data_IF_822038499840
#
_entry.id   IF_822038499840
#
_cell.length_a   1.000
_cell.length_b   1.000
_cell.length_c   1.000
_cell.angle_alpha   90.00
_cell.angle_beta   90.00
_cell.angle_gamma   90.00
#
_symmetry.space_group_name_H-M   'P 1'
#
loop_
_entity.id
_entity.type
_entity.pdbx_description
1 polymer ?
#
# COMPACT_ATOMS: atom_id res chain seq x y z
N UNK A 1 -10.60 -1.48 29.57
CA UNK A 1 -11.08 -1.60 28.41
C UNK A 1 -11.21 -2.79 27.53
N UNK A 2 -12.46 -2.80 26.42
CA UNK A 2 -12.32 -4.55 25.79
C UNK A 2 -11.12 -3.99 24.53
N UNK A 3 -10.63 -5.09 24.28
CA UNK A 3 -10.41 -5.32 23.04
C UNK A 3 -11.40 -5.26 21.49
N UNK A 4 -10.75 -4.56 20.63
CA UNK A 4 -11.89 -4.49 19.13
C UNK A 4 -12.44 -5.71 19.12
N UNK A 5 -11.24 -7.24 19.22
CA UNK A 5 -11.82 -8.14 18.66
C UNK A 5 -11.89 -9.04 19.63
N UNK A 6 -11.15 -8.96 20.64
CA UNK A 6 -11.11 -10.50 21.25
C UNK A 6 -11.56 -9.99 22.57
N UNK A 7 -12.46 -11.44 23.18
CA UNK A 7 -13.09 -10.96 24.83
C UNK A 7 -11.92 -10.95 25.97
N UNK A 8 -11.16 -10.14 26.07
CA UNK A 8 -9.84 -9.58 27.04
C UNK A 8 -10.07 -7.96 26.95
N UNK A 9 -9.57 -7.90 28.01
CA UNK A 9 -9.45 -6.30 28.85
C UNK A 9 -7.77 -5.76 28.16
N UNK A 10 -8.04 -4.87 27.58
CA UNK A 10 -6.24 -4.51 27.42
C UNK A 10 -5.94 -3.57 28.35
N UNK A 11 -3.97 -3.95 28.85
CA UNK A 11 -3.02 -3.59 29.18
C UNK A 11 -2.77 -2.38 29.25
N UNK A 12 -2.13 -1.35 30.07
CA UNK A 12 -1.07 -0.37 29.88
C UNK A 12 -0.02 -1.14 29.40
N UNK A 13 0.58 -0.41 28.43
CA UNK A 13 1.72 -0.21 27.74
C UNK A 13 2.16 0.80 27.19
N UNK A 14 3.56 0.96 26.75
CA UNK A 14 4.07 1.86 26.15
C UNK A 14 5.00 1.27 24.65
N UNK A 15 4.51 2.07 23.42
CA UNK A 15 5.58 1.87 22.09
C UNK A 15 6.64 2.86 22.02
N UNK A 16 7.71 2.10 21.65
CA UNK A 16 8.89 3.42 21.26
C UNK A 16 9.76 3.49 22.54
N UNK A 17 9.09 3.08 24.00
CA UNK A 17 9.59 3.51 24.77
C UNK A 17 8.62 5.27 25.54
N UNK A 18 7.83 5.79 24.56
CA UNK A 18 7.72 7.24 24.71
C UNK A 18 5.78 7.24 24.85
N UNK A 19 5.37 6.69 23.62
CA UNK A 19 3.90 6.48 23.27
C UNK A 19 2.90 5.55 24.17
N UNK A 20 2.38 6.21 24.97
CA UNK A 20 1.03 5.22 25.82
C UNK A 20 0.19 4.49 25.23
N UNK A 21 0.40 3.36 25.26
CA UNK A 21 -0.55 2.59 24.24
C UNK A 21 -1.78 1.52 25.26
N UNK A 22 -2.73 0.83 24.42
CA UNK A 22 -3.51 -0.40 25.51
C UNK A 22 -3.04 -1.96 25.00
N UNK A 23 -2.57 -1.96 25.36
CA UNK A 23 -1.56 -3.54 24.59
C UNK A 23 -2.95 -4.92 25.17
N UNK A 24 -2.99 -5.22 23.94
CA UNK A 24 -4.05 -6.89 23.82
C UNK A 24 -3.42 -7.53 24.22
N UNK A 25 -3.33 -8.80 25.19
CA UNK A 25 -2.06 -9.86 25.17
C UNK A 25 -2.89 -11.08 24.54
N UNK A 26 -3.93 -11.08 24.01
CA UNK A 26 -4.28 -12.11 22.47
C UNK A 26 -3.48 -11.92 21.33
N UNK A 27 -3.94 -11.20 20.84
CA UNK A 27 -3.40 -10.57 19.67
C UNK A 27 -1.89 -9.69 19.29
N UNK A 28 -1.25 -9.70 20.21
CA UNK A 28 -0.09 -8.88 20.88
C UNK A 28 -0.08 -7.62 19.60
N UNK A 29 -1.27 -7.07 19.25
CA UNK A 29 -1.61 -5.78 19.01
C UNK A 29 -2.00 -4.53 20.03
N UNK A 30 -2.33 -3.64 19.84
CA UNK A 30 -2.30 -2.56 20.78
C UNK A 30 -3.44 -1.27 19.88
N UNK A 31 -3.84 -0.64 21.02
CA UNK A 31 -5.21 0.31 20.96
C UNK A 31 -4.29 1.80 21.05
N UNK A 32 -3.89 2.79 20.57
CA UNK A 32 -3.34 3.83 20.55
C UNK A 32 -4.67 5.09 20.66
N UNK A 33 -4.55 6.00 21.31
CA UNK A 33 -5.61 6.68 21.58
C UNK A 33 -5.47 8.22 20.46
N UNK A 34 -6.95 8.80 20.17
CA UNK A 34 -6.74 9.81 18.92
C UNK A 34 -5.24 11.30 20.01
N UNK A 35 -5.34 11.01 21.04
CA UNK A 35 -4.55 12.17 21.88
C UNK A 35 -3.54 11.97 22.18
N UNK A 36 -3.22 10.77 22.39
CA UNK A 36 -1.91 9.90 22.86
C UNK A 36 -0.90 9.92 20.99
N UNK A 37 -1.64 9.65 20.02
CA UNK A 37 -1.30 9.89 18.64
C UNK A 37 -0.64 11.48 18.17
N UNK A 38 -1.81 12.40 18.79
CA UNK A 38 -1.43 13.59 18.31
C UNK A 38 -0.57 13.67 19.15
N UNK A 39 -0.52 13.77 20.80
CA UNK A 39 0.36 14.45 21.27
C UNK A 39 2.05 13.82 20.78
N UNK A 40 2.12 12.59 20.25
CA UNK A 40 3.27 12.31 20.32
C UNK A 40 3.64 13.08 18.70
N UNK A 41 2.85 13.44 17.62
CA UNK A 41 3.00 13.73 16.62
C UNK A 41 3.70 15.14 17.05
N UNK A 42 3.22 16.14 17.72
CA UNK A 42 3.74 17.18 18.31
C UNK A 42 4.70 17.10 18.69
N UNK A 43 5.53 15.93 19.68
CA UNK A 43 6.68 15.99 20.06
C UNK A 43 7.55 15.61 19.22
N UNK A 44 7.25 15.49 18.39
CA UNK A 44 8.06 15.23 16.96
C UNK A 44 9.25 16.30 16.41
N UNK A 45 10.65 16.38 16.31
CA UNK A 45 11.25 17.52 15.93
C UNK A 45 10.94 18.00 14.62
N UNK A 46 10.91 19.21 14.27
CA UNK A 46 10.24 20.33 12.83
C UNK A 46 11.31 19.33 12.23
N UNK A 47 12.40 18.99 11.90
CA UNK A 47 13.19 18.15 10.89
C UNK A 47 12.61 16.21 10.78
N UNK A 48 12.03 16.14 11.35
CA UNK A 48 11.63 14.94 11.44
C UNK A 48 10.65 14.71 10.50
N UNK A 49 10.97 14.21 9.05
CA UNK A 49 9.84 14.61 8.03
C UNK A 49 10.45 13.15 7.20
N UNK A 50 9.97 11.77 7.68
CA UNK A 50 10.40 10.73 6.73
C UNK A 50 10.15 10.00 5.67
N UNK A 51 10.50 9.91 4.89
CA UNK A 51 9.82 10.03 3.12
C UNK A 51 8.97 8.64 3.20
N UNK A 52 7.93 9.05 2.45
CA UNK A 52 7.05 8.33 2.56
C UNK A 52 6.53 7.60 1.37
N UNK A 53 7.16 6.34 1.69
CA UNK A 53 7.15 5.11 0.90
C UNK A 53 5.43 4.72 0.17
N UNK A 54 5.01 4.23 -1.02
CA UNK A 54 3.85 3.81 -0.94
C UNK A 54 3.82 2.30 -0.51
N UNK A 55 3.08 1.61 -0.55
CA UNK A 55 2.82 -0.17 -0.18
C UNK A 55 2.56 -0.44 -1.59
N UNK A 56 3.17 -1.19 -2.04
CA UNK A 56 3.56 -2.09 -2.92
C UNK A 56 4.18 -3.71 -2.43
N UNK A 57 3.83 -4.63 -2.30
CA UNK A 57 4.50 -5.67 -2.45
C UNK A 57 5.71 -6.40 -1.34
N UNK A 58 6.12 -5.16 -0.71
CA UNK A 58 6.97 -5.57 0.21
C UNK A 58 7.21 -6.43 1.41
N UNK A 59 8.15 -6.68 2.39
CA UNK A 59 7.72 -7.32 3.59
C UNK A 59 7.22 -9.10 3.73
N UNK A 60 8.29 -9.62 2.85
CA UNK A 60 8.09 -11.02 2.51
C UNK A 60 7.30 -11.85 3.50
N UNK A 61 8.45 -11.67 5.22
CA UNK A 61 8.16 -12.42 5.81
C UNK A 61 6.84 -12.42 7.19
N UNK A 62 5.89 -10.87 6.48
CA UNK A 62 5.12 -10.22 7.61
C UNK A 62 3.47 -10.85 7.76
N UNK A 63 3.26 -11.25 8.67
CA UNK A 63 2.05 -12.54 8.67
C UNK A 63 1.23 -11.20 9.21
N UNK A 64 -0.37 -11.05 8.31
CA UNK A 64 -1.27 -10.42 9.40
C UNK A 64 -2.16 -11.13 10.25
N UNK A 65 -3.04 -10.74 11.13
CA UNK A 65 -3.52 -11.38 12.54
C UNK A 65 -4.56 -12.04 11.47
N UNK A 66 -4.89 -13.03 12.50
CA UNK A 66 -6.37 -13.87 11.92
C UNK A 66 -7.58 -13.15 11.87
N UNK A 67 -7.73 -12.32 12.50
CA UNK A 67 -8.82 -11.32 12.70
C UNK A 67 -8.37 -9.90 12.06
N UNK A 68 -7.69 -9.78 11.22
CA UNK A 68 -7.43 -8.88 9.95
C UNK A 68 -8.54 -8.72 9.23
N UNK A 69 -9.18 -9.82 8.83
CA UNK A 69 -10.65 -9.50 7.73
C UNK A 69 -12.04 -9.16 8.78
N UNK A 70 -12.10 -8.76 10.10
CA UNK A 70 -13.07 -7.97 10.63
C UNK A 70 -12.86 -7.03 11.60
N UNK A 71 -13.59 -5.77 10.86
CA UNK A 71 -13.47 -4.76 11.86
C UNK A 71 -14.06 -4.67 13.10
N UNK A 72 -13.42 -4.49 13.92
CA UNK A 72 -13.36 -4.43 14.93
C UNK A 72 -13.95 -3.01 15.87
N UNK A 73 -14.65 -3.18 17.36
CA UNK A 73 -15.57 -1.73 17.82
C UNK A 73 -14.60 -0.87 18.68
N UNK A 74 -14.54 0.53 19.03
CA UNK A 74 -13.63 1.33 19.29
C UNK A 74 -13.54 1.07 21.14
N UNK A 75 -12.85 0.54 21.05
CA UNK A 75 -12.90 0.45 23.04
C UNK A 75 -13.41 2.31 23.80
N UNK A 76 -13.06 3.38 23.18
CA UNK A 76 -13.65 4.25 23.70
C UNK A 76 -15.18 4.58 23.62
N UNK A 77 -15.82 4.91 22.32
CA UNK A 77 -16.78 5.35 21.88
C UNK A 77 -18.14 3.69 21.77
N UNK A 78 -17.14 2.40 21.08
CA UNK A 78 -18.14 1.81 20.80
C UNK A 78 -18.41 1.59 19.43
N UNK A 79 -18.32 2.73 18.63
CA UNK A 79 -18.27 2.61 16.97
C UNK A 79 -17.65 2.19 16.67
N UNK A 80 -18.12 1.34 14.94
CA UNK A 80 -17.53 0.64 14.28
C UNK A 80 -15.96 1.82 13.91
N UNK A 81 -14.94 0.61 13.87
CA UNK A 81 -13.71 1.30 13.19
C UNK A 81 -13.67 1.30 11.91
N UNK A 82 -12.82 2.20 11.02
CA UNK A 82 -13.25 2.59 9.93
C UNK A 82 -11.43 1.86 9.61
N UNK A 83 -11.42 1.34 8.33
CA UNK A 83 -10.24 0.60 7.64
C UNK A 83 -10.05 1.23 7.04
N UNK A 84 -8.52 0.81 6.46
CA UNK A 84 -7.49 1.59 5.10
C UNK A 84 -6.66 0.05 5.39
N UNK A 85 -6.65 -0.41 4.25
CA UNK A 85 -5.82 -1.61 3.40
C UNK A 85 -4.21 -1.06 3.11
N UNK A 86 -3.39 -1.59 3.72
CA UNK A 86 -1.79 -1.40 3.34
C UNK A 86 -1.73 -2.90 2.55
N UNK A 87 -1.36 -2.61 1.70
CA UNK A 87 -0.91 -3.50 0.38
C UNK A 87 0.51 -4.06 0.03
N UNK A 88 0.76 -4.59 0.82
CA UNK A 88 2.59 -4.98 1.07
C UNK A 88 2.27 -6.77 0.62
N UNK A 89 3.29 -7.24 0.72
CA UNK A 89 3.22 -8.73 0.18
C UNK A 89 1.67 -9.66 0.84
N UNK A 90 1.88 -9.53 2.09
CA UNK A 90 0.89 -9.95 2.72
C UNK A 90 -0.06 -8.96 3.44
N UNK A 91 -1.33 -8.27 2.75
CA UNK A 91 -1.88 -7.18 3.31
C UNK A 91 -2.52 -7.40 4.46
N UNK A 92 -3.11 -5.93 5.08
CA UNK A 92 -3.19 -6.17 6.64
C UNK A 92 -3.96 -4.53 6.47
N UNK A 93 -4.76 -4.44 7.54
CA UNK A 93 -5.91 -3.55 7.76
C UNK A 93 -5.41 -2.63 8.68
N UNK A 94 -5.15 -1.15 8.89
CA UNK A 94 -5.24 -0.13 9.86
C UNK A 94 -6.43 0.02 9.99
N UNK A 95 -7.31 0.28 11.49
CA UNK A 95 -8.19 0.92 11.69
C UNK A 95 -7.77 1.74 12.66
N UNK A 96 -9.32 2.58 12.27
CA UNK A 96 -9.46 4.27 13.41
C UNK A 96 -11.03 4.61 13.41
N UNK A 97 -11.01 5.00 14.69
CA UNK A 97 -12.32 5.67 15.13
C UNK A 97 -12.19 7.05 14.81
N UNK A 98 -13.60 7.24 14.02
CA UNK A 98 -13.75 8.54 13.33
C UNK A 98 -13.89 9.48 14.19
N UNK A 99 -14.63 9.25 15.45
CA UNK A 99 -15.24 10.20 16.30
C UNK A 99 -13.99 10.14 17.43
N UNK A 100 -13.15 9.62 18.22
CA UNK A 100 -12.47 9.87 18.90
C UNK A 100 -10.98 9.49 18.49
N UNK A 101 -10.60 9.49 16.81
CA UNK A 101 -9.43 9.77 16.42
C UNK A 101 -8.33 8.20 16.99
N UNK A 102 -8.88 7.40 17.89
CA UNK A 102 -8.03 6.05 17.92
C UNK A 102 -7.56 5.23 17.19
N UNK A 103 -7.05 4.72 17.26
CA UNK A 103 -6.19 4.01 16.33
C UNK A 103 -5.73 2.38 16.40
N UNK A 104 -6.19 1.31 16.04
CA UNK A 104 -6.18 0.20 16.17
C UNK A 104 -5.15 -0.60 15.60
N UNK A 105 -4.04 -1.10 16.12
CA UNK A 105 -3.10 -2.23 15.28
C UNK A 105 -3.44 -3.77 16.12
N UNK A 106 -3.55 -4.17 14.83
CA UNK A 106 -4.15 -6.13 15.22
C UNK A 106 -2.69 -6.43 15.67
N UNK A 107 -1.60 -6.06 15.48
CA UNK A 107 -0.32 -6.88 15.38
C UNK A 107 1.08 -5.29 15.42
N UNK A 108 1.59 -5.84 16.91
CA UNK A 108 2.51 -4.83 17.58
C UNK A 108 3.92 -4.67 15.77
N UNK A 109 3.91 -5.87 14.88
CA UNK A 109 4.59 -5.48 13.58
C UNK A 109 4.11 -4.84 12.66
N UNK A 110 2.88 -4.34 12.74
CA UNK A 110 2.45 -3.24 11.85
C UNK A 110 2.68 -1.69 11.98
N UNK A 111 3.00 -1.58 13.25
CA UNK A 111 3.48 -0.28 13.62
C UNK A 111 5.01 0.08 12.82
N UNK A 112 5.61 -0.79 12.95
CA UNK A 112 6.84 -1.01 12.38
C UNK A 112 6.80 -0.93 10.98
N UNK A 113 6.63 -1.52 10.23
CA UNK A 113 5.52 -1.42 8.87
C UNK A 113 5.32 0.01 8.58
N UNK A 114 4.25 0.41 9.09
CA UNK A 114 4.57 1.83 9.09
C UNK A 114 5.44 2.90 8.92
N UNK A 115 6.44 2.61 10.31
CA UNK A 115 7.54 3.31 10.29
C UNK A 115 8.53 3.26 9.12
N UNK A 116 8.88 1.91 8.70
CA UNK A 116 9.69 1.51 7.89
C UNK A 116 9.49 2.40 6.49
N UNK A 117 8.05 2.44 6.08
CA UNK A 117 7.30 3.24 5.02
C UNK A 117 7.07 5.15 5.29
N UNK A 118 7.24 5.50 6.26
CA UNK A 118 7.44 6.51 7.00
C UNK A 118 5.49 7.53 6.48
N UNK A 119 5.04 6.30 6.99
CA UNK A 119 3.30 6.47 7.13
C UNK A 119 2.52 6.53 8.75
N UNK A 120 3.75 6.20 9.55
CA UNK A 120 3.62 6.16 11.05
C UNK A 120 2.73 7.96 11.51
N UNK A 121 3.83 8.82 10.79
CA UNK A 121 3.52 10.01 10.86
C UNK A 121 2.36 10.61 9.98
N UNK A 122 1.12 9.87 9.73
CA UNK A 122 0.59 9.98 8.33
C UNK A 122 -1.24 9.33 8.41
N UNK A 123 -0.96 8.74 9.75
CA UNK A 123 -2.29 7.71 9.65
C UNK A 123 -3.73 8.12 9.18
N UNK A 124 -3.95 9.80 9.71
CA UNK A 124 -4.47 10.69 9.89
C UNK A 124 -5.40 10.82 7.70
N UNK A 125 -4.07 10.95 7.49
CA UNK A 125 -4.09 11.50 5.78
C UNK A 125 -4.71 9.60 5.41
N UNK A 126 -3.88 8.91 5.91
CA UNK A 126 -4.17 7.34 4.77
C UNK A 126 -5.70 7.25 4.90
N UNK A 127 -6.62 7.69 5.82
CA UNK A 127 -8.03 7.67 5.49
C UNK A 127 -8.49 8.58 4.21
N UNK A 128 -7.80 9.69 3.92
CA UNK A 128 -8.48 10.81 3.34
C UNK A 128 -8.55 9.95 1.58
N UNK A 129 -9.63 10.10 1.08
CA UNK A 129 -9.55 10.05 -0.32
C UNK A 129 -8.67 10.28 -1.34
N UNK A 130 -7.61 11.20 -1.14
CA UNK A 130 -6.92 11.42 -1.95
C UNK A 130 -5.62 11.00 -1.71
N UNK A 131 -5.43 10.50 -0.49
CA UNK A 131 -4.27 9.44 -0.39
C UNK A 131 -4.48 8.00 -0.70
N UNK A 132 -5.95 7.82 -0.49
CA UNK A 132 -6.40 6.19 -0.76
C UNK A 132 -6.28 6.34 -2.58
N UNK A 133 -6.32 7.21 -3.59
CA UNK A 133 -6.59 7.10 -4.63
C UNK A 133 -5.03 7.28 -5.18
N UNK A 134 -3.93 7.86 -4.72
CA UNK A 134 -2.48 8.33 -4.67
C UNK A 134 -2.08 6.61 -4.39
N UNK A 135 -2.46 6.34 -3.48
CA UNK A 135 -2.18 4.76 -3.51
C UNK A 135 -2.51 3.48 -4.32
N UNK A 136 -3.87 3.79 -4.92
CA UNK A 136 -4.54 2.81 -6.29
C UNK A 136 -3.45 3.15 -7.49
N UNK A 137 -3.15 4.39 -7.66
CA UNK A 137 -2.59 4.94 -9.08
C UNK A 137 -1.85 3.71 -8.93
N UNK A 138 -0.37 4.34 -8.00
CA UNK A 138 1.13 3.86 -7.75
C UNK A 138 0.44 2.08 -8.03
N UNK A 139 0.09 1.44 -7.07
CA UNK A 139 -0.46 0.04 -7.27
C UNK A 139 -0.52 -0.42 -8.83
N UNK A 140 -1.28 0.07 -9.36
CA UNK A 140 -1.31 -0.19 -10.68
C UNK A 140 -0.83 -0.04 -11.86
N UNK A 141 0.27 1.25 -11.58
CA UNK A 141 1.54 1.29 -12.45
C UNK A 141 2.36 0.28 -12.47
N UNK A 142 2.48 -0.14 -10.44
CA UNK A 142 3.38 -1.05 -10.33
C UNK A 142 3.25 -2.63 -11.49
N UNK A 143 1.83 -2.66 -11.34
CA UNK A 143 1.09 -4.07 -11.50
C UNK A 143 1.59 -4.06 -13.06
N UNK A 144 1.16 -3.23 -13.57
CA UNK A 144 1.15 -2.58 -14.82
C UNK A 144 2.94 -2.79 -15.38
N UNK A 145 3.82 -2.64 -14.73
CA UNK A 145 5.12 -2.52 -14.86
C UNK A 145 5.70 -4.43 -14.94
N UNK A 146 5.35 -4.56 -13.86
CA UNK A 146 5.33 -6.07 -13.75
C UNK A 146 4.58 -7.32 -14.78
N UNK A 147 3.71 -6.88 -15.41
CA UNK A 147 3.35 -7.20 -16.29
C UNK A 147 3.89 -6.88 -17.57
N UNK A 148 5.00 -5.67 -18.06
CA UNK A 148 5.51 -5.91 -18.62
C UNK A 148 6.75 -7.07 -18.87
N UNK A 149 7.41 -6.31 -17.49
CA UNK A 149 8.97 -7.80 -17.56
C UNK A 149 8.16 -9.13 -17.42
N UNK A 150 7.09 -9.44 -17.12
CA UNK A 150 6.48 -11.29 -17.51
C UNK A 150 6.12 -11.23 -18.85
N UNK A 151 6.10 -10.43 -19.17
CA UNK A 151 5.87 -10.60 -21.10
C UNK A 151 6.92 -10.44 -22.23
N UNK A 152 7.44 -9.36 -21.55
CA UNK A 152 8.86 -9.15 -22.12
C UNK A 152 9.94 -9.33 -22.05
N UNK A 153 10.12 -9.80 -21.03
CA UNK A 153 11.41 -9.99 -20.42
C UNK A 153 12.17 -8.89 -19.39
N UNK A 154 13.23 -8.64 -18.81
CA UNK A 154 13.51 -7.80 -17.99
C UNK A 154 14.32 -6.82 -18.94
N UNK A 155 15.35 -6.63 -19.77
CA UNK A 155 16.18 -6.42 -20.43
C UNK A 155 15.10 -5.27 -21.83
N UNK A 156 14.03 -5.96 -22.30
CA UNK A 156 12.80 -5.23 -23.25
C UNK A 156 11.98 -4.49 -22.38
N UNK A 157 11.86 -5.14 -21.37
CA UNK A 157 10.54 -3.92 -20.29
C UNK A 157 11.75 -2.78 -20.16
N UNK A 158 12.91 -3.10 -19.75
CA UNK A 158 13.60 -1.54 -19.11
C UNK A 158 13.66 -0.77 -20.19
N UNK A 159 13.79 -1.40 -21.85
CA UNK A 159 13.67 0.04 -22.71
C UNK A 159 12.33 0.29 -22.85
N UNK A 160 11.33 -0.09 -22.76
CA UNK A 160 9.85 0.58 -22.96
C UNK A 160 9.69 1.21 -21.66
N UNK A 161 10.26 0.92 -20.57
CA UNK A 161 9.95 2.21 -19.25
C UNK A 161 10.74 2.76 -19.67
N UNK A 162 11.76 3.08 -19.80
CA UNK A 162 13.22 4.49 -20.52
C UNK A 162 12.16 5.26 -21.82
N UNK A 163 11.80 4.45 -22.71
CA UNK A 163 11.66 4.77 -23.38
C UNK A 163 9.83 5.82 -23.20
N UNK A 164 9.23 5.13 -22.37
CA UNK A 164 7.85 5.81 -21.81
C UNK A 164 7.98 7.30 -21.23
N UNK A 165 9.55 7.21 -20.40
CA UNK A 165 9.24 8.06 -19.55
C UNK A 165 9.89 9.33 -20.48
N UNK A 166 10.41 9.15 -21.45
CA UNK A 166 11.18 10.00 -22.10
C UNK A 166 9.81 10.59 -23.27
N UNK A 167 8.83 9.79 -23.31
CA UNK A 167 7.85 10.61 -24.38
C UNK A 167 6.62 11.22 -23.28
N UNK A 168 6.65 10.96 -21.79
CA UNK A 168 5.50 11.28 -20.83
C UNK A 168 5.27 12.52 -21.23
N UNK A 169 6.54 13.58 -21.21
CA UNK A 169 6.35 14.70 -21.26
C UNK A 169 6.75 15.10 -22.72
N UNK A 170 6.79 14.44 -23.67
CA UNK A 170 6.65 14.84 -25.26
C UNK A 170 5.08 14.96 -25.80
N UNK A 171 4.71 16.43 -26.19
CA UNK A 171 3.48 16.64 -26.74
C UNK A 171 3.23 15.66 -27.91
N UNK A 172 3.99 15.16 -28.32
CA UNK A 172 3.68 14.10 -29.96
C UNK A 172 4.08 12.74 -29.43
N UNK A 173 4.17 12.23 -27.83
CA UNK A 173 4.25 10.71 -27.57
C UNK A 173 3.66 9.94 -28.09
N UNK A 174 2.01 10.04 -28.44
CA UNK A 174 0.90 9.27 -29.14
C UNK A 174 1.12 8.74 -30.81
N UNK A 175 2.01 9.84 -31.48
CA UNK A 175 2.95 9.61 -32.80
C UNK A 175 3.67 8.32 -32.81
N UNK A 176 4.58 8.49 -31.45
CA UNK A 176 5.42 7.34 -31.16
C UNK A 176 4.87 6.56 -31.09
N UNK A 177 4.04 6.09 -30.26
CA UNK A 177 3.10 4.62 -29.84
C UNK A 177 2.12 4.49 -31.28
N UNK A 178 1.53 5.17 -31.80
CA UNK A 178 1.26 4.62 -32.63
C UNK A 178 2.06 3.97 -34.35
N UNK A 179 3.52 4.97 -34.17
CA UNK A 179 4.69 4.20 -35.37
C UNK A 179 4.66 3.20 -34.95
N UNK A 180 5.02 2.80 -33.52
CA UNK A 180 5.21 1.28 -33.06
C UNK A 180 4.15 0.28 -33.09
N UNK A 181 3.01 0.68 -32.98
CA UNK A 181 1.73 -0.38 -33.28
C UNK A 181 1.90 -0.83 -34.47
N UNK A 182 2.02 0.26 -35.43
CA UNK A 182 1.45 -0.10 -37.07
C UNK A 182 2.78 -1.05 -37.31
N UNK A 183 4.09 -0.66 -36.79
CA UNK A 183 4.97 -1.62 -37.27
C UNK A 183 4.94 -2.99 -36.63
N UNK A 184 4.35 -3.51 -35.48
CA UNK A 184 4.05 -4.74 -35.19
C UNK A 184 2.84 -4.90 -35.98
N UNK A 185 1.84 -4.79 -36.04
CA UNK A 185 0.88 -4.84 -37.26
C UNK A 185 1.36 -5.65 -38.59
N UNK A 186 2.42 -4.52 -38.73
CA UNK A 186 2.66 -5.22 -39.98
C UNK A 186 3.52 -6.13 -40.19
N UNK A 187 4.50 -6.26 -39.27
CA UNK A 187 5.07 -7.38 -39.27
C UNK A 187 4.64 -9.05 -38.83
N UNK A 188 3.20 -8.67 -37.88
CA UNK A 188 2.38 -9.78 -38.01
C UNK A 188 1.60 -10.18 -39.16
N UNK A 189 1.35 -9.82 -40.01
CA UNK A 189 0.70 -9.49 -41.33
C UNK A 189 1.93 -10.36 -42.16
N UNK A 190 3.37 -10.60 -42.08
CA UNK A 190 3.79 -10.46 -42.86
C UNK A 190 4.44 -12.41 -42.86
N UNK A 191 4.74 -12.12 -41.16
CA UNK A 191 4.41 -13.81 -40.81
C UNK A 191 3.16 -14.26 -41.30
N UNK A 192 1.97 -14.16 -41.05
CA UNK A 192 0.64 -14.78 -41.37
C UNK A 192 0.72 -15.27 -42.95
N UNK A 193 0.98 -14.06 -43.73
CA UNK A 193 1.18 -14.39 -45.20
C UNK A 193 2.23 -15.54 -45.70
N UNK A 194 3.47 -15.47 -44.88
CA UNK A 194 4.11 -16.67 -45.43
C UNK A 194 3.70 -18.04 -44.34
N UNK A 195 3.23 -17.95 -43.14
CA UNK A 195 2.72 -19.34 -42.88
C UNK A 195 1.19 -20.35 -44.05
N UNK A 196 0.67 -19.30 -44.53
CA UNK A 196 -0.22 -19.61 -45.59
C UNK A 196 -0.08 -19.77 -46.65
N UNK A 197 1.32 -19.66 -46.85
CA UNK A 197 1.99 -20.20 -48.46
C UNK A 197 2.77 -21.07 -48.14
N UNK A 198 3.32 -21.59 -47.41
CA UNK A 198 4.01 -22.77 -46.78
C UNK A 198 3.48 -24.42 -46.49
N UNK A 199 1.75 -24.14 -46.29
CA UNK A 199 0.73 -25.39 -45.85
C UNK A 199 0.55 -25.79 -47.24
N UNK A 200 1.09 -25.61 -48.53
CA UNK A 200 0.76 -26.25 -49.66
C UNK A 200 1.55 -26.62 -51.05
N UNK A 201 2.55 -27.27 -50.11
CA UNK A 201 3.41 -28.10 -50.58
C UNK A 201 3.91 -29.27 -49.81
#
# INVERSE_FOLDING_TARGET
>A
MKSPKYDVDLEDAVLNDIIPVKYCPESKGFWMSGKNYEAWLDSLPSWYAPEEILPYNQFEDFVPSPFDGKAGLCPECGTYLSRIKINIKQPFYIERCLHDGGIWFDNAEEWKILESLGLHTKIHEMFSRRWQTKVRQHQQEMINRQTIIDKLGEEIAEYVFQLADILEDNPHGDCAATYMLRRFENKRKELNGKFSVGSQS
#
